data_IF_051603925511
#
_entry.id   IF_051603925511
#
_cell.length_a   1.000
_cell.length_b   1.000
_cell.length_c   1.000
_cell.angle_alpha   90.00
_cell.angle_beta   90.00
_cell.angle_gamma   90.00
#
_symmetry.space_group_name_H-M   'P 1'
#
loop_
_entity.id
_entity.type
_entity.pdbx_description
1 polymer ?
2 non-polymer ?
3 non-polymer ?
4 water ?
#
# COMPACT_ATOMS: atom_id res chain seq x y z
N UNK A 1 3.62 -13.46 11.37
CA UNK A 1 2.48 -14.16 10.73
C UNK A 1 2.13 -13.46 9.41
N UNK A 2 3.14 -13.07 8.66
CA UNK A 2 2.91 -12.29 7.41
C UNK A 2 2.78 -13.23 6.22
N UNK A 3 2.95 -14.53 6.40
CA UNK A 3 3.15 -15.44 5.26
C UNK A 3 2.03 -15.48 4.26
N UNK A 4 0.80 -15.29 4.71
CA UNK A 4 -0.30 -15.38 3.75
C UNK A 4 -0.35 -14.16 2.82
N UNK A 5 0.35 -13.08 3.17
CA UNK A 5 0.42 -11.91 2.30
C UNK A 5 1.46 -12.04 1.20
N UNK A 6 2.38 -13.01 1.32
CA UNK A 6 3.50 -13.06 0.40
C UNK A 6 3.07 -13.50 -0.97
N UNK A 7 3.67 -12.97 -1.99
CA UNK A 7 3.44 -13.38 -3.36
C UNK A 7 3.22 -12.21 -4.28
N UNK A 8 2.70 -12.53 -5.46
CA UNK A 8 2.46 -11.57 -6.49
C UNK A 8 0.94 -11.38 -6.65
N UNK A 9 0.53 -10.13 -6.62
CA UNK A 9 -0.87 -9.72 -6.55
C UNK A 9 -1.16 -8.71 -7.65
N UNK A 10 -2.35 -8.81 -8.25
CA UNK A 10 -2.74 -7.92 -9.35
C UNK A 10 -3.99 -7.15 -8.97
N UNK A 11 -4.05 -5.86 -9.30
CA UNK A 11 -5.23 -5.05 -8.97
C UNK A 11 -6.43 -5.52 -9.83
N UNK A 12 -7.54 -5.75 -9.14
CA UNK A 12 -8.77 -6.19 -9.83
C UNK A 12 -9.99 -5.34 -9.46
N UNK A 13 -9.88 -4.38 -8.57
CA UNK A 13 -11.01 -3.48 -8.22
C UNK A 13 -10.44 -2.27 -7.53
N UNK A 14 -11.03 -1.11 -7.75
CA UNK A 14 -10.61 0.11 -7.05
C UNK A 14 -11.80 0.99 -6.80
N UNK A 15 -11.94 1.42 -5.53
CA UNK A 15 -13.00 2.32 -5.11
C UNK A 15 -12.39 3.54 -4.42
N UNK A 16 -12.75 4.73 -4.89
CA UNK A 16 -12.38 5.97 -4.25
C UNK A 16 -10.88 6.32 -4.30
N UNK A 17 -10.13 5.72 -5.24
CA UNK A 17 -8.71 6.08 -5.33
C UNK A 17 -8.55 7.53 -5.74
N UNK A 18 -9.39 8.04 -6.62
CA UNK A 18 -9.26 9.46 -6.95
C UNK A 18 -9.43 10.33 -5.73
N UNK A 19 -10.42 10.04 -4.87
CA UNK A 19 -10.60 10.82 -3.64
C UNK A 19 -9.32 10.80 -2.79
N UNK A 20 -8.74 9.63 -2.66
CA UNK A 20 -7.52 9.48 -1.86
C UNK A 20 -6.40 10.32 -2.44
N UNK A 21 -6.16 10.18 -3.74
CA UNK A 21 -5.10 10.95 -4.39
C UNK A 21 -5.35 12.45 -4.28
N UNK A 22 -6.60 12.86 -4.46
CA UNK A 22 -6.89 14.27 -4.39
C UNK A 22 -6.63 14.79 -2.98
N UNK A 23 -6.97 14.01 -1.97
CA UNK A 23 -6.70 14.39 -0.56
C UNK A 23 -5.21 14.62 -0.33
N UNK A 24 -4.37 13.81 -0.97
CA UNK A 24 -2.92 13.93 -0.87
C UNK A 24 -2.39 15.06 -1.75
N UNK A 25 -3.19 15.75 -2.51
CA UNK A 25 -2.70 16.82 -3.35
C UNK A 25 -2.13 16.39 -4.69
N UNK A 26 -2.45 15.20 -5.15
CA UNK A 26 -1.95 14.72 -6.44
C UNK A 26 -2.66 15.48 -7.55
N UNK A 27 -1.92 15.93 -8.53
CA UNK A 27 -2.48 16.69 -9.64
C UNK A 27 -3.37 15.88 -10.57
N UNK A 28 -4.24 16.61 -11.28
CA UNK A 28 -5.30 15.95 -12.05
C UNK A 28 -4.74 15.01 -13.13
N UNK A 29 -3.63 15.39 -13.77
CA UNK A 29 -3.10 14.58 -14.87
C UNK A 29 -2.57 13.26 -14.35
N UNK A 30 -1.91 13.31 -13.18
CA UNK A 30 -1.42 12.07 -12.55
C UNK A 30 -2.60 11.23 -12.08
N UNK A 31 -3.64 11.86 -11.52
CA UNK A 31 -4.81 11.10 -11.11
C UNK A 31 -5.43 10.40 -12.31
N UNK A 32 -5.52 11.10 -13.45
CA UNK A 32 -6.13 10.52 -14.63
C UNK A 32 -5.45 9.24 -15.02
N UNK A 33 -4.10 9.30 -15.14
CA UNK A 33 -3.35 8.10 -15.55
C UNK A 33 -3.51 7.03 -14.48
N UNK A 34 -3.35 7.42 -13.23
CA UNK A 34 -3.44 6.47 -12.11
C UNK A 34 -4.77 5.72 -12.09
N UNK A 35 -5.84 6.40 -12.47
CA UNK A 35 -7.18 5.80 -12.42
C UNK A 35 -7.34 4.67 -13.42
N UNK A 36 -6.43 4.61 -14.43
CA UNK A 36 -6.45 3.58 -15.46
C UNK A 36 -5.26 2.61 -15.35
N UNK A 37 -4.49 2.69 -14.28
CA UNK A 37 -3.34 1.82 -14.07
C UNK A 37 -3.73 0.67 -13.18
N UNK A 38 -3.22 -0.52 -13.49
CA UNK A 38 -3.45 -1.71 -12.67
C UNK A 38 -2.12 -2.25 -12.18
N UNK A 39 -1.69 -1.87 -11.00
CA UNK A 39 -0.38 -2.34 -10.53
C UNK A 39 -0.38 -3.81 -10.20
N UNK A 40 0.87 -4.30 -10.18
CA UNK A 40 1.24 -5.59 -9.60
C UNK A 40 1.99 -5.31 -8.32
N UNK A 41 1.58 -5.92 -7.22
CA UNK A 41 2.30 -5.77 -5.96
C UNK A 41 2.93 -7.11 -5.63
N UNK A 42 4.21 -7.08 -5.31
CA UNK A 42 4.98 -8.28 -4.96
C UNK A 42 5.45 -8.10 -3.53
N UNK A 43 5.11 -9.03 -2.68
CA UNK A 43 5.50 -8.99 -1.27
C UNK A 43 6.37 -10.20 -1.00
N UNK A 44 7.60 -9.97 -0.59
CA UNK A 44 8.60 -11.03 -0.35
C UNK A 44 9.17 -10.82 1.05
N UNK A 45 9.69 -11.92 1.60
CA UNK A 45 10.37 -11.85 2.89
C UNK A 45 11.68 -12.58 2.80
N UNK A 46 12.65 -12.08 3.58
CA UNK A 46 13.94 -12.77 3.78
C UNK A 46 14.28 -12.60 5.25
N UNK A 47 14.00 -13.65 5.99
CA UNK A 47 14.14 -13.53 7.41
C UNK A 47 13.12 -12.54 7.92
N UNK A 48 13.54 -11.55 8.70
CA UNK A 48 12.43 -10.69 9.14
C UNK A 48 12.44 -9.35 8.31
N UNK A 49 13.05 -9.33 7.17
CA UNK A 49 12.95 -8.17 6.26
C UNK A 49 11.95 -8.44 5.16
N UNK A 50 10.97 -7.57 5.07
CA UNK A 50 9.98 -7.62 3.98
C UNK A 50 10.42 -6.65 2.90
N UNK A 51 10.12 -7.02 1.66
CA UNK A 51 10.25 -6.14 0.53
C UNK A 51 8.92 -6.10 -0.21
N UNK A 52 8.42 -4.90 -0.46
CA UNK A 52 7.13 -4.69 -1.13
C UNK A 52 7.39 -3.87 -2.35
N UNK A 53 7.16 -4.50 -3.50
CA UNK A 53 7.33 -3.87 -4.80
C UNK A 53 5.97 -3.54 -5.37
N UNK A 54 5.84 -2.37 -5.98
CA UNK A 54 4.64 -1.99 -6.71
C UNK A 54 5.10 -1.65 -8.12
N UNK A 55 4.62 -2.41 -9.11
CA UNK A 55 5.05 -2.28 -10.50
C UNK A 55 3.86 -1.85 -11.34
N UNK A 56 4.07 -0.95 -12.28
CA UNK A 56 2.99 -0.57 -13.18
C UNK A 56 3.57 0.07 -14.41
N UNK A 57 2.68 0.38 -15.35
CA UNK A 57 3.03 1.14 -16.54
C UNK A 57 3.25 2.62 -16.27
N UNK A 58 2.96 3.08 -15.08
CA UNK A 58 3.08 4.50 -14.77
C UNK A 58 4.20 4.76 -13.77
N UNK A 59 4.04 4.33 -12.54
CA UNK A 59 5.05 4.50 -11.46
C UNK A 59 5.40 3.12 -10.93
N UNK A 60 6.64 2.99 -10.47
CA UNK A 60 7.13 1.83 -9.76
C UNK A 60 7.70 2.27 -8.44
N UNK A 61 7.51 1.47 -7.40
CA UNK A 61 8.12 1.71 -6.10
C UNK A 61 8.65 0.40 -5.53
N UNK A 62 9.55 0.53 -4.57
CA UNK A 62 10.00 -0.60 -3.79
C UNK A 62 10.39 -0.09 -2.43
N UNK A 63 9.96 -0.79 -1.37
CA UNK A 63 10.37 -0.53 -0.02
C UNK A 63 10.84 -1.83 0.63
N UNK A 64 11.82 -1.73 1.52
CA UNK A 64 12.21 -2.83 2.39
C UNK A 64 12.17 -2.35 3.83
N UNK A 65 11.72 -3.22 4.72
CA UNK A 65 11.53 -2.84 6.09
C UNK A 65 11.51 -4.06 6.98
N UNK A 66 11.79 -3.82 8.23
CA UNK A 66 11.57 -4.79 9.30
C UNK A 66 10.22 -4.44 9.95
N UNK A 67 9.32 -5.40 10.26
CA UNK A 67 8.08 -5.10 10.97
C UNK A 67 8.43 -4.41 12.25
N UNK A 68 7.71 -3.36 12.51
CA UNK A 68 7.81 -2.67 13.78
C UNK A 68 9.00 -1.78 13.92
N UNK A 69 9.73 -1.50 12.82
CA UNK A 69 10.90 -0.63 12.86
C UNK A 69 10.70 0.50 11.86
N UNK A 70 10.78 1.73 12.29
CA UNK A 70 10.55 2.87 11.40
C UNK A 70 11.56 2.90 10.27
N UNK A 71 11.13 3.38 9.12
CA UNK A 71 11.99 3.52 7.96
C UNK A 71 11.61 4.78 7.22
N UNK A 72 12.59 5.36 6.55
CA UNK A 72 12.29 6.46 5.63
C UNK A 72 11.72 5.91 4.34
N UNK A 73 10.81 6.66 3.71
CA UNK A 73 10.17 6.24 2.47
C UNK A 73 9.91 7.47 1.62
N UNK A 74 10.03 7.29 0.32
CA UNK A 74 9.62 8.32 -0.65
C UNK A 74 8.54 7.67 -1.51
N UNK A 75 7.33 8.22 -1.40
CA UNK A 75 6.17 7.56 -2.00
C UNK A 75 6.09 7.81 -3.49
N UNK A 76 5.13 7.10 -4.13
CA UNK A 76 4.96 7.21 -5.57
C UNK A 76 4.62 8.62 -6.00
N UNK A 77 3.96 9.39 -5.14
CA UNK A 77 3.65 10.80 -5.37
C UNK A 77 4.68 11.74 -4.77
N UNK A 78 5.84 11.21 -4.43
CA UNK A 78 7.01 12.02 -4.04
C UNK A 78 6.90 12.67 -2.67
N UNK A 79 6.10 12.10 -1.77
CA UNK A 79 6.15 12.52 -0.37
C UNK A 79 7.32 11.81 0.32
N UNK A 80 8.06 12.58 1.12
CA UNK A 80 9.12 12.02 1.99
C UNK A 80 8.54 11.82 3.37
N UNK A 81 8.39 10.57 3.76
CA UNK A 81 7.62 10.22 4.95
C UNK A 81 8.44 9.33 5.86
N UNK A 82 7.99 9.25 7.10
CA UNK A 82 8.49 8.33 8.11
C UNK A 82 7.47 7.21 8.22
N UNK A 83 7.84 5.99 8.05
CA UNK A 83 6.92 4.89 7.92
C UNK A 83 7.18 3.80 8.91
N UNK A 84 6.13 3.05 9.22
CA UNK A 84 6.27 1.82 10.00
C UNK A 84 5.20 0.86 9.51
N UNK A 85 5.55 -0.41 9.44
CA UNK A 85 4.62 -1.46 9.04
C UNK A 85 4.57 -2.45 10.19
N UNK A 86 3.36 -2.85 10.56
CA UNK A 86 3.18 -3.78 11.64
C UNK A 86 2.08 -4.75 11.29
N UNK A 87 1.93 -5.80 12.07
CA UNK A 87 0.76 -6.69 11.99
C UNK A 87 -0.13 -6.29 13.13
N UNK A 88 -1.40 -6.14 12.81
CA UNK A 88 -2.38 -5.68 13.81
C UNK A 88 -3.67 -6.40 13.44
N UNK A 89 -4.15 -7.28 14.30
CA UNK A 89 -5.37 -8.01 13.99
C UNK A 89 -5.26 -8.85 12.75
N UNK A 90 -4.08 -9.33 12.45
CA UNK A 90 -3.88 -10.12 11.22
C UNK A 90 -3.75 -9.28 9.98
N UNK A 91 -3.81 -7.98 10.10
CA UNK A 91 -3.72 -7.06 8.97
C UNK A 91 -2.31 -6.46 8.94
N UNK A 92 -1.80 -6.24 7.75
CA UNK A 92 -0.53 -5.57 7.59
C UNK A 92 -0.83 -4.08 7.53
N UNK A 93 -0.42 -3.31 8.53
CA UNK A 93 -0.77 -1.89 8.66
C UNK A 93 0.48 -1.06 8.41
N UNK A 94 0.46 -0.24 7.38
CA UNK A 94 1.56 0.64 6.96
C UNK A 94 1.12 2.08 7.27
N UNK A 95 1.79 2.73 8.24
CA UNK A 95 1.50 4.11 8.64
C UNK A 95 2.62 5.00 8.10
N UNK A 96 2.25 6.06 7.38
CA UNK A 96 3.18 7.08 6.87
C UNK A 96 2.89 8.38 7.58
N UNK A 97 3.95 9.07 8.00
CA UNK A 97 3.86 10.37 8.70
C UNK A 97 4.72 11.39 8.01
N UNK A 98 4.21 12.59 7.81
CA UNK A 98 4.99 13.69 7.24
C UNK A 98 4.29 14.98 7.56
N UNK A 99 5.04 16.00 7.92
CA UNK A 99 4.46 17.35 8.11
C UNK A 99 3.29 17.29 9.11
N UNK A 100 3.27 16.39 10.07
CA UNK A 100 2.17 16.24 10.99
C UNK A 100 0.95 15.50 10.41
N UNK A 101 0.95 15.20 9.15
CA UNK A 101 -0.07 14.40 8.45
C UNK A 101 0.21 12.94 8.64
N UNK A 102 -0.82 12.14 8.44
CA UNK A 102 -0.69 10.69 8.45
C UNK A 102 -1.58 10.09 7.39
N UNK A 103 -1.14 8.96 6.87
CA UNK A 103 -2.01 8.11 6.04
C UNK A 103 -1.74 6.69 6.41
N UNK A 104 -2.75 5.84 6.36
CA UNK A 104 -2.61 4.42 6.58
C UNK A 104 -2.95 3.65 5.34
N UNK A 105 -2.20 2.59 5.13
CA UNK A 105 -2.36 1.62 4.05
C UNK A 105 -2.52 0.28 4.72
N UNK A 106 -3.73 -0.24 4.78
CA UNK A 106 -4.03 -1.44 5.58
C UNK A 106 -4.36 -2.56 4.63
N UNK A 107 -3.66 -3.70 4.77
CA UNK A 107 -3.88 -4.86 3.94
C UNK A 107 -4.47 -6.00 4.76
N UNK A 108 -5.48 -6.62 4.23
CA UNK A 108 -6.09 -7.79 4.89
C UNK A 108 -6.46 -8.77 3.83
N UNK A 109 -6.61 -9.99 4.29
CA UNK A 109 -7.02 -11.08 3.41
C UNK A 109 -8.46 -11.41 3.70
N UNK A 110 -9.28 -11.39 2.68
CA UNK A 110 -10.72 -11.74 2.79
C UNK A 110 -11.01 -12.69 1.65
N UNK A 111 -11.41 -13.91 2.02
CA UNK A 111 -11.72 -15.00 1.06
C UNK A 111 -10.62 -15.12 0.01
N UNK A 112 -9.33 -14.98 0.42
CA UNK A 112 -8.20 -15.16 -0.51
C UNK A 112 -7.81 -13.93 -1.30
N UNK A 113 -8.57 -12.87 -1.22
CA UNK A 113 -8.23 -11.60 -1.88
C UNK A 113 -7.53 -10.71 -0.91
N UNK A 114 -6.66 -9.87 -1.42
CA UNK A 114 -5.98 -8.90 -0.55
C UNK A 114 -6.65 -7.56 -0.75
N UNK A 115 -7.21 -7.06 0.34
CA UNK A 115 -7.95 -5.81 0.35
C UNK A 115 -7.03 -4.75 0.99
N UNK A 116 -6.75 -3.72 0.20
CA UNK A 116 -5.91 -2.60 0.60
C UNK A 116 -6.83 -1.41 0.84
N UNK A 117 -6.85 -0.92 2.08
CA UNK A 117 -7.64 0.25 2.44
C UNK A 117 -6.68 1.40 2.71
N UNK A 118 -6.86 2.49 1.97
CA UNK A 118 -6.01 3.68 2.03
C UNK A 118 -6.82 4.81 2.64
N UNK A 119 -6.38 5.38 3.76
CA UNK A 119 -7.10 6.46 4.41
C UNK A 119 -6.22 7.66 4.56
N UNK A 120 -6.69 8.82 4.14
CA UNK A 120 -6.01 10.10 4.40
C UNK A 120 -7.13 11.13 4.54
N UNK A 121 -7.04 11.94 5.59
CA UNK A 121 -8.14 12.86 5.80
C UNK A 121 -9.42 12.09 6.01
N UNK A 122 -10.45 12.46 5.30
CA UNK A 122 -11.71 11.70 5.35
C UNK A 122 -11.78 10.69 4.21
N UNK A 123 -10.85 10.70 3.27
CA UNK A 123 -10.90 9.84 2.09
C UNK A 123 -10.54 8.42 2.47
N UNK A 124 -11.36 7.48 2.05
CA UNK A 124 -11.16 6.06 2.28
C UNK A 124 -11.29 5.35 0.96
N UNK A 125 -10.20 4.76 0.49
CA UNK A 125 -10.13 4.04 -0.75
C UNK A 125 -9.94 2.56 -0.48
N UNK A 126 -10.67 1.72 -1.21
CA UNK A 126 -10.56 0.28 -1.07
C UNK A 126 -10.16 -0.30 -2.42
N UNK A 127 -9.02 -0.97 -2.45
CA UNK A 127 -8.48 -1.62 -3.65
C UNK A 127 -8.32 -3.09 -3.39
N UNK A 128 -8.71 -3.87 -4.36
CA UNK A 128 -8.69 -5.31 -4.21
C UNK A 128 -7.68 -5.90 -5.18
N UNK A 129 -6.85 -6.78 -4.62
CA UNK A 129 -5.84 -7.50 -5.39
C UNK A 129 -6.13 -8.98 -5.31
N UNK A 130 -5.82 -9.64 -6.44
CA UNK A 130 -5.99 -11.08 -6.65
C UNK A 130 -4.64 -11.75 -6.83
N UNK A 131 -4.42 -12.91 -6.21
CA UNK A 131 -3.14 -13.56 -6.21
C UNK A 131 -2.86 -14.13 -7.57
N UNK A 132 -1.68 -13.85 -8.08
CA UNK A 132 -1.07 -14.47 -9.28
C UNK A 132 -0.28 -15.72 -8.87
N UNK A 133 -0.38 -16.73 -9.69
CA UNK A 133 0.25 -18.07 -9.56
C UNK A 133 1.74 -17.96 -9.70
#
# INVERSE_FOLDING_TARGET
>A
MVDAFLGTWKLVDSKNFDDYMKSLGVGFATRQVASMTKPTTIIEKNGDILTLKTHSTFKNTEISFKLGVEFDETTADDRKVKSIVTLDGGKLVHLQKWDGQETTLVRELIDGKLILTLTHGTAVCTRTYEKEA
#
